data_IF_747742584285
#
_entry.id   IF_747742584285
#
_cell.length_a   1.000
_cell.length_b   1.000
_cell.length_c   1.000
_cell.angle_alpha   90.00
_cell.angle_beta   90.00
_cell.angle_gamma   90.00
#
_symmetry.space_group_name_H-M   'P 1'
#
loop_
_entity.id
_entity.type
_entity.pdbx_description
1 polymer ?
#
# COMPACT_ATOMS: atom_id res chain seq x y z
N UNK A 1 -16.95 15.42 7.30
CA UNK A 1 -16.09 16.68 7.96
C UNK A 1 -15.39 17.55 6.75
N UNK A 2 -15.86 18.38 6.37
CA UNK A 2 -14.88 18.80 4.75
C UNK A 2 -13.61 19.85 5.79
N UNK A 3 -12.63 19.40 5.72
CA UNK A 3 -11.26 20.73 5.81
C UNK A 3 -11.81 21.96 4.60
N UNK A 4 -11.84 22.80 5.17
CA UNK A 4 -12.01 23.71 4.35
C UNK A 4 -10.78 24.00 3.09
N UNK A 5 -11.14 24.37 2.11
CA UNK A 5 -10.19 23.71 1.02
C UNK A 5 -8.79 24.86 1.43
N UNK A 6 -9.05 25.90 2.17
CA UNK A 6 -8.25 26.84 2.65
C UNK A 6 -7.03 26.09 3.55
N UNK A 7 -7.77 24.85 4.29
CA UNK A 7 -6.35 24.36 5.18
C UNK A 7 -5.34 24.06 4.32
N UNK A 8 -5.87 23.08 3.28
CA UNK A 8 -5.60 22.13 2.46
C UNK A 8 -4.49 22.75 1.56
N UNK A 9 -4.79 24.14 1.19
CA UNK A 9 -3.91 25.52 0.27
C UNK A 9 -3.15 26.02 1.14
N UNK A 10 -3.00 25.97 2.85
CA UNK A 10 -1.84 25.99 3.54
C UNK A 10 -1.25 25.67 4.19
N UNK A 11 -1.69 23.97 3.84
CA UNK A 11 -1.04 23.00 4.31
C UNK A 11 0.05 22.66 2.78
N UNK A 12 -0.47 22.79 1.80
CA UNK A 12 0.51 23.11 0.37
C UNK A 12 1.16 24.10 0.54
N UNK A 13 0.99 25.00 0.75
CA UNK A 13 1.81 26.25 1.30
C UNK A 13 2.81 26.76 2.13
N UNK A 14 2.33 25.42 3.04
CA UNK A 14 3.47 25.66 4.47
C UNK A 14 4.55 24.68 3.70
N UNK A 15 4.35 23.28 2.81
CA UNK A 15 5.26 22.82 2.17
C UNK A 15 6.72 23.64 1.92
N UNK A 16 7.47 23.95 1.90
CA UNK A 16 8.72 24.51 1.68
C UNK A 16 9.29 24.11 0.42
N UNK A 17 8.36 23.53 -0.37
CA UNK A 17 8.98 22.66 -1.85
C UNK A 17 8.16 23.40 -2.81
N UNK A 18 8.36 23.45 -4.16
CA UNK A 18 7.87 23.89 -5.32
C UNK A 18 6.48 22.83 -5.24
N UNK A 19 5.30 23.17 -4.59
CA UNK A 19 4.18 22.07 -4.75
C UNK A 19 4.01 21.43 -6.09
N UNK A 20 3.46 22.49 -6.80
CA UNK A 20 3.27 22.20 -8.10
C UNK A 20 4.15 21.38 -9.33
N UNK A 21 5.87 21.53 -9.06
CA UNK A 21 6.88 21.20 -9.09
C UNK A 21 7.25 19.37 -8.86
N UNK A 22 6.43 19.16 -7.72
CA UNK A 22 6.29 18.13 -7.16
C UNK A 22 5.25 17.51 -7.63
N UNK A 23 3.96 18.08 -7.29
CA UNK A 23 2.60 17.20 -8.11
C UNK A 23 3.06 17.04 -9.74
N UNK A 24 4.00 17.55 -9.93
CA UNK A 24 4.15 16.83 -11.47
C UNK A 24 5.08 16.13 -11.76
N UNK A 25 5.43 15.49 -10.86
CA UNK A 25 6.55 14.09 -10.53
C UNK A 25 5.21 13.00 -9.96
N UNK A 26 4.76 13.77 -8.69
CA UNK A 26 3.56 12.62 -8.13
C UNK A 26 3.02 13.37 -7.06
N UNK A 27 1.88 13.82 -7.50
CA UNK A 27 0.73 14.59 -6.42
C UNK A 27 0.83 13.97 -5.12
N UNK A 28 0.93 12.92 -5.27
CA UNK A 28 0.66 12.69 -3.97
C UNK A 28 2.04 12.47 -2.78
N UNK A 29 3.26 12.99 -2.97
CA UNK A 29 4.33 12.76 -2.46
C UNK A 29 4.36 13.96 -1.40
N UNK A 30 3.85 15.17 -1.33
CA UNK A 30 3.64 15.98 -0.58
C UNK A 30 2.95 15.62 0.64
N UNK A 31 1.75 14.49 0.40
CA UNK A 31 1.14 13.85 1.58
C UNK A 31 2.02 13.03 2.12
N UNK A 32 2.84 12.14 1.83
CA UNK A 32 3.75 11.23 2.05
C UNK A 32 4.88 11.76 2.68
N UNK A 33 5.39 13.20 2.63
CA UNK A 33 6.82 14.10 3.28
C UNK A 33 5.86 14.61 4.36
N UNK A 34 4.47 14.73 4.86
CA UNK A 34 4.24 15.63 5.56
C UNK A 34 2.95 14.74 6.65
N UNK A 35 2.75 13.43 6.05
CA UNK A 35 2.24 12.67 7.00
C UNK A 35 2.72 12.10 8.03
N UNK A 36 2.94 13.25 8.92
CA UNK A 36 3.15 13.06 10.53
C UNK A 36 1.37 12.35 11.37
N UNK A 37 2.40 12.25 12.88
CA UNK A 37 0.98 11.65 13.52
C UNK A 37 0.29 13.14 13.65
N UNK A 38 0.45 14.02 13.71
CA UNK A 38 -0.72 15.80 13.66
C UNK A 38 -1.09 16.01 12.12
N UNK A 39 -1.02 15.78 10.83
CA UNK A 39 -1.12 16.41 10.23
C UNK A 39 -2.99 16.25 10.19
N UNK A 40 -3.46 17.45 10.13
CA UNK A 40 -4.94 17.64 10.22
C UNK A 40 -5.72 17.16 9.01
N UNK A 41 -5.08 16.68 7.69
CA UNK A 41 -5.41 16.16 6.34
C UNK A 41 -5.53 14.83 6.09
N UNK A 42 -6.59 13.94 6.47
CA UNK A 42 -6.96 13.24 6.23
C UNK A 42 -6.87 12.82 4.92
N UNK A 43 -6.21 11.06 4.92
CA UNK A 43 -5.72 10.80 3.26
C UNK A 43 -7.01 11.28 2.07
N UNK A 44 -8.34 10.75 2.17
CA UNK A 44 -9.39 11.12 1.64
C UNK A 44 -9.45 12.64 1.17
N UNK A 45 -9.19 13.42 2.32
CA UNK A 45 -8.93 15.00 1.80
C UNK A 45 -8.41 14.92 0.51
N UNK A 46 -7.07 14.64 1.03
CA UNK A 46 -5.69 14.27 0.21
C UNK A 46 -6.36 14.46 -1.20
N UNK A 47 -6.63 13.47 -1.85
CA UNK A 47 -6.96 12.67 -2.54
C UNK A 47 -8.15 13.62 -3.48
N UNK A 48 -9.04 13.88 -2.61
CA UNK A 48 -10.21 14.59 -3.10
C UNK A 48 -9.37 15.85 -3.91
N UNK A 49 -8.68 16.70 -2.81
CA UNK A 49 -7.65 18.08 -3.43
C UNK A 49 -6.80 17.49 -4.75
N UNK A 50 -5.93 16.79 -4.52
CA UNK A 50 -4.87 16.42 -5.38
C UNK A 50 -5.78 15.87 -6.86
N UNK A 51 -7.06 15.33 -6.90
CA UNK A 51 -7.67 15.17 -8.14
C UNK A 51 -8.16 16.56 -8.52
N UNK A 52 -8.46 17.28 -7.75
CA UNK A 52 -8.92 19.05 -8.29
C UNK A 52 -8.11 19.55 -8.52
N UNK A 53 -7.43 20.10 -7.81
CA UNK A 53 -6.19 20.79 -7.84
C UNK A 53 -5.22 20.27 -9.39
N UNK A 54 -4.95 19.14 -9.48
CA UNK A 54 -3.69 18.38 -10.33
C UNK A 54 -4.42 17.76 -11.53
N UNK A 55 -5.97 17.27 -11.36
CA UNK A 55 -6.72 16.76 -12.58
C UNK A 55 -6.12 15.35 -12.34
N UNK A 56 -5.81 15.17 -11.05
CA UNK A 56 -5.56 13.24 -11.23
C UNK A 56 -6.86 12.54 -11.58
N UNK A 57 -6.15 11.73 -12.56
CA UNK A 57 -7.24 10.71 -13.41
C UNK A 57 -7.83 9.84 -12.19
N UNK A 58 -9.03 8.77 -12.72
CA UNK A 58 -9.57 7.65 -11.60
C UNK A 58 -8.65 7.00 -11.31
N UNK A 59 -8.18 6.24 -12.84
CA UNK A 59 -7.16 4.70 -12.75
C UNK A 59 -5.79 5.36 -12.48
N UNK A 60 -5.40 6.74 -12.23
CA UNK A 60 -4.18 6.72 -12.09
C UNK A 60 -3.24 6.06 -11.67
N UNK A 61 -2.15 5.25 -11.63
CA UNK A 61 -1.30 4.25 -10.60
C UNK A 61 -1.12 5.02 -9.43
N UNK A 62 -0.67 6.45 -9.71
CA UNK A 62 0.01 6.81 -8.63
C UNK A 62 -1.44 7.48 -7.17
N UNK A 63 -2.06 7.28 -7.98
CA UNK A 63 -3.29 7.25 -6.83
C UNK A 63 -3.72 6.05 -6.33
N UNK A 64 -3.61 5.25 -7.15
CA UNK A 64 -3.78 3.73 -6.77
C UNK A 64 -2.59 3.60 -5.62
N UNK A 65 -1.48 3.49 -5.41
CA UNK A 65 -0.65 3.44 -4.86
C UNK A 65 -0.58 4.42 -3.66
N UNK A 66 -1.37 5.63 -3.36
CA UNK A 66 -1.56 6.59 -2.52
C UNK A 66 -3.02 5.29 -1.77
N UNK A 67 -3.97 5.09 -2.19
CA UNK A 67 -4.97 4.71 -1.98
C UNK A 67 -4.43 3.41 -0.77
N UNK A 68 -3.60 2.46 -1.56
CA UNK A 68 -3.53 1.38 -0.67
C UNK A 68 -2.28 1.97 0.58
N UNK A 69 -1.42 2.62 -0.16
CA UNK A 69 -0.73 3.26 1.47
C UNK A 69 -1.57 4.20 2.19
N UNK A 70 -2.76 4.91 2.12
CA UNK A 70 -3.17 5.35 3.19
C UNK A 70 -4.13 4.82 3.69
N UNK A 71 -4.69 3.40 3.40
CA UNK A 71 -5.65 2.28 4.03
C UNK A 71 -4.29 1.65 4.74
N UNK A 72 -3.29 1.35 4.51
CA UNK A 72 -2.15 0.85 5.90
C UNK A 72 -1.89 1.45 6.89
N UNK A 73 -1.97 3.08 6.39
CA UNK A 73 -1.57 4.29 7.28
C UNK A 73 -3.00 4.28 8.26
N UNK A 74 -4.23 3.89 7.68
CA UNK A 74 -5.36 4.34 8.30
C UNK A 74 -5.66 3.52 9.62
N UNK A 75 -5.24 1.78 9.40
CA UNK A 75 -4.87 0.72 9.76
C UNK A 75 -3.93 1.22 11.08
N UNK A 76 -3.08 1.71 10.82
CA UNK A 76 -1.77 2.02 12.34
C UNK A 76 -2.50 3.12 13.02
N UNK A 77 -3.10 3.54 12.45
CA UNK A 77 -3.51 5.18 13.40
C UNK A 77 -4.50 4.79 14.11
N UNK A 78 -5.42 3.92 13.41
CA UNK A 78 -7.08 3.95 14.17
C UNK A 78 -7.15 2.15 15.37
N UNK A 79 -5.69 1.27 15.05
CA UNK A 79 -5.77 0.04 15.53
C UNK A 79 -4.02 0.02 16.38
N UNK A 80 -3.30 0.43 15.47
CA UNK A 80 -1.58 -0.13 15.84
C UNK A 80 -1.69 -0.87 14.62
N UNK A 81 -2.31 -1.25 13.52
CA UNK A 81 -1.95 -2.25 13.10
C UNK A 81 -1.22 -2.12 12.02
N UNK A 82 0.04 -3.04 11.69
CA UNK A 82 1.09 -2.64 11.01
C UNK A 82 1.42 -3.10 9.73
N UNK A 83 0.08 -4.00 9.61
CA UNK A 83 -0.27 -4.48 7.98
C UNK A 83 -1.33 -4.51 7.80
N UNK A 84 -2.14 -4.75 6.67
CA UNK A 84 -3.58 -4.68 6.18
C UNK A 84 -3.54 -6.29 5.20
N UNK A 85 -4.54 -7.22 5.22
CA UNK A 85 -4.70 -7.95 4.51
C UNK A 85 -5.01 -7.62 3.10
N UNK A 86 -4.13 -8.05 1.71
CA UNK A 86 -4.01 -7.63 0.71
C UNK A 86 -5.43 -7.54 -0.35
N UNK A 87 -5.95 -8.57 0.15
CA UNK A 87 -7.74 -8.57 -0.40
C UNK A 87 -8.61 -7.23 -0.08
N UNK A 88 -7.66 -6.90 1.18
CA UNK A 88 -8.65 -5.50 1.55
C UNK A 88 -8.08 -4.32 1.02
N UNK A 89 -6.81 -4.76 0.91
CA UNK A 89 -6.25 -3.44 -0.13
C UNK A 89 -6.67 -3.30 -1.38
N UNK A 90 -6.55 -4.38 -2.45
CA UNK A 90 -6.89 -4.98 -3.67
C UNK A 90 -8.46 -4.02 -3.79
N UNK A 91 -9.46 -4.61 -3.31
CA UNK A 91 -10.92 -4.17 -2.68
C UNK A 91 -11.30 -2.70 -2.47
N UNK A 92 -10.80 -2.10 -1.69
CA UNK A 92 -10.66 -0.80 -1.48
C UNK A 92 -10.41 -0.16 -2.55
N UNK A 93 -8.88 -0.37 -3.51
CA UNK A 93 -8.25 0.49 -4.13
C UNK A 93 -9.39 0.33 -5.76
N UNK A 94 -10.00 -0.96 -5.89
CA UNK A 94 -10.48 -0.86 -7.24
C UNK A 94 -11.76 -0.39 -6.49
N UNK A 95 -12.62 -0.10 -5.94
CA UNK A 95 -13.91 1.00 -5.62
C UNK A 95 -13.20 1.92 -5.33
N UNK A 96 -12.44 2.69 -4.98
CA UNK A 96 -12.34 3.90 -4.63
C UNK A 96 -11.29 4.41 -6.19
N UNK A 97 -10.72 3.80 -7.17
CA UNK A 97 -9.84 3.76 -8.22
C UNK A 97 -10.62 3.41 -9.60
N UNK A 98 -11.58 2.55 -9.51
CA UNK A 98 -12.49 2.32 -10.48
C UNK A 98 -11.22 1.39 -11.53
N UNK A 99 -10.53 1.12 -11.05
CA UNK A 99 -9.48 0.43 -11.70
C UNK A 99 -9.35 -1.26 -11.61
N UNK A 100 -9.18 -2.67 -12.45
CA UNK A 100 -8.90 -3.40 -12.84
C UNK A 100 -8.62 -4.39 -11.33
N UNK A 101 -8.57 -5.59 -10.53
CA UNK A 101 -7.60 -6.11 -10.07
C UNK A 101 -6.09 -6.09 -10.07
N UNK A 102 -5.65 -6.66 -11.75
CA UNK A 102 -4.49 -6.23 -12.16
C UNK A 102 -3.88 -5.29 -11.85
N UNK A 103 -4.48 -4.12 -12.19
CA UNK A 103 -3.75 -2.63 -12.39
C UNK A 103 -3.49 -2.30 -10.81
N UNK A 104 -4.22 -2.57 -9.74
CA UNK A 104 -3.67 -2.30 -8.56
C UNK A 104 -2.69 -3.47 -8.02
N UNK A 105 -2.84 -4.43 -8.49
CA UNK A 105 -1.68 -5.39 -8.29
C UNK A 105 -0.21 -4.90 -8.45
N UNK A 106 -0.40 -4.40 -10.47
CA UNK A 106 1.07 -3.45 -11.05
C UNK A 106 1.45 -2.35 -9.83
N UNK A 107 0.40 -1.17 -9.84
CA UNK A 107 0.63 -0.41 -8.67
C UNK A 107 1.46 -0.76 -7.86
N UNK A 108 0.97 -1.40 -6.92
CA UNK A 108 1.03 -1.97 -4.99
C UNK A 108 2.71 -2.82 -5.42
N UNK A 109 3.06 -3.63 -6.24
CA UNK A 109 4.10 -4.21 -7.07
C UNK A 109 5.03 -2.90 -6.67
N UNK A 110 4.68 -2.05 -8.14
CA UNK A 110 5.65 -0.82 -8.01
C UNK A 110 5.69 -0.02 -6.88
N UNK A 111 5.19 0.24 -5.75
CA UNK A 111 5.10 0.52 -4.21
C UNK A 111 6.12 -0.02 -3.56
N UNK A 112 5.55 -1.30 -3.62
CA UNK A 112 7.05 -2.47 -3.05
C UNK A 112 8.40 -2.26 -3.29
N UNK A 113 8.27 -2.13 -4.14
CA UNK A 113 9.99 -1.76 -5.23
C UNK A 113 10.55 -0.49 -5.01
N UNK A 114 9.28 0.55 -5.11
CA UNK A 114 9.98 1.97 -4.76
C UNK A 114 9.71 1.92 -3.42
N UNK A 115 9.60 0.89 -2.72
CA UNK A 115 10.17 1.04 -1.15
C UNK A 115 9.01 1.72 -0.03
N UNK A 116 7.93 2.16 -0.53
CA UNK A 116 6.52 2.97 0.18
C UNK A 116 6.12 1.85 1.00
N UNK A 117 5.91 0.63 0.39
CA UNK A 117 5.41 -0.59 1.27
C UNK A 117 5.98 -1.96 0.91
N UNK A 118 5.99 -2.64 1.82
CA UNK A 118 6.11 -4.03 1.62
C UNK A 118 4.95 -4.84 1.71
N UNK A 119 5.12 -6.08 1.02
CA UNK A 119 4.48 -7.42 1.17
C UNK A 119 4.97 -9.08 1.72
N UNK A 120 4.25 -9.33 2.07
CA UNK A 120 4.39 -10.72 2.60
C UNK A 120 3.73 -11.83 2.89
N UNK A 121 3.72 -13.02 2.72
CA UNK A 121 2.24 -14.30 3.04
C UNK A 121 2.60 -14.49 4.58
N UNK A 122 1.83 -14.92 5.46
CA UNK A 122 1.96 -15.68 6.10
C UNK A 122 1.92 -16.96 6.86
N UNK A 123 2.32 -18.34 7.44
CA UNK A 123 1.74 -19.40 7.78
C UNK A 123 0.89 -19.97 6.88
N UNK A 124 -0.17 -19.34 6.73
CA UNK A 124 -1.12 -20.24 6.28
C UNK A 124 -1.48 -19.59 4.32
N UNK A 125 -0.46 -18.70 4.24
CA UNK A 125 -0.15 -18.53 2.58
C UNK A 125 -0.94 -17.18 2.58
N UNK A 126 -1.87 -16.14 3.24
CA UNK A 126 -2.45 -15.47 3.56
C UNK A 126 -1.67 -14.04 3.21
N UNK A 127 -1.92 -13.04 2.73
CA UNK A 127 -1.01 -12.06 1.87
C UNK A 127 -1.52 -11.03 2.52
N UNK A 128 -0.27 -10.01 3.23
CA UNK A 128 -0.45 -8.66 3.58
C UNK A 128 0.33 -7.83 2.98
N UNK A 129 -0.05 -6.65 3.02
CA UNK A 129 0.55 -5.19 3.05
C UNK A 129 0.95 -4.47 4.24
N UNK A 130 1.83 -3.88 4.45
CA UNK A 130 2.51 -2.87 5.65
C UNK A 130 3.21 -1.48 5.12
N UNK A 131 3.55 -0.81 5.69
CA UNK A 131 4.59 0.45 5.20
C UNK A 131 5.70 -0.52 5.42
N UNK A 132 6.45 0.13 4.88
CA UNK A 132 7.88 -0.80 4.86
C UNK A 132 8.47 -0.41 5.80
N UNK A 133 8.53 1.09 6.25
CA UNK A 133 10.01 1.41 7.14
C UNK A 133 9.13 0.88 8.86
N UNK A 134 7.89 0.43 8.99
CA UNK A 134 7.09 -0.15 10.04
C UNK A 134 7.42 -1.56 10.27
N UNK A 135 7.40 -2.23 8.71
CA UNK A 135 8.26 -3.63 8.82
C UNK A 135 9.11 -3.72 8.78
N UNK A 136 10.42 -2.65 8.72
CA UNK A 136 11.53 -2.96 8.33
C UNK A 136 12.02 -3.12 10.31
N UNK A 137 11.32 -1.89 10.83
CA UNK A 137 11.51 -1.75 12.17
C UNK A 137 10.93 -2.94 13.04
N UNK A 138 10.17 -3.66 13.05
CA UNK A 138 9.43 -4.09 13.31
C UNK A 138 10.57 -5.78 13.21
N UNK A 139 10.87 -6.46 12.24
CA UNK A 139 11.96 -7.01 12.20
C UNK A 139 12.57 -7.08 12.42
N UNK A 140 13.50 -5.62 12.87
CA UNK A 140 14.86 -5.38 13.67
C UNK A 140 14.29 -5.53 15.15
N UNK A 141 13.09 -5.13 15.78
CA UNK A 141 12.82 -6.01 16.77
C UNK A 141 12.81 -7.42 17.28
N UNK A 142 12.62 -7.98 16.03
CA UNK A 142 12.26 -9.35 16.09
C UNK A 142 13.55 -10.12 16.29
N UNK A 143 14.42 -9.50 14.96
CA UNK A 143 15.73 -9.96 15.15
C UNK A 143 16.91 -9.75 16.59
N UNK A 144 16.51 -8.39 17.30
CA UNK A 144 17.23 -8.23 18.23
C UNK A 144 16.84 -9.13 19.58
N UNK A 145 15.49 -9.69 19.58
CA UNK A 145 14.83 -10.15 20.56
C UNK A 145 15.38 -11.47 20.30
N UNK A 146 15.56 -12.01 19.22
CA UNK A 146 15.93 -13.79 19.18
C UNK A 146 17.12 -13.64 19.21
N UNK A 147 18.37 -12.97 19.47
CA UNK A 147 19.72 -12.78 19.51
C UNK A 147 19.65 -12.69 21.30
N UNK A 148 18.94 -11.67 21.66
CA UNK A 148 18.65 -11.95 23.42
C UNK A 148 18.30 -13.49 23.92
N UNK A 149 17.28 -13.92 23.38
CA UNK A 149 16.73 -15.21 23.52
C UNK A 149 17.60 -16.51 23.38
N UNK A 150 18.67 -16.27 22.55
CA UNK A 150 18.92 -17.44 21.58
C UNK A 150 18.61 -18.36 20.89
N UNK A 151 17.09 -17.77 19.87
CA UNK A 151 16.97 -18.06 19.51
C UNK A 151 17.32 -18.26 17.67
N UNK A 152 17.31 -19.34 17.11
CA UNK A 152 17.28 -19.41 15.40
C UNK A 152 16.39 -18.78 14.27
N UNK A 153 17.11 -18.26 13.16
CA UNK A 153 16.21 -17.85 12.48
C UNK A 153 14.80 -18.58 11.37
N UNK A 154 14.26 -17.37 11.97
CA UNK A 154 12.84 -18.22 10.81
C UNK A 154 13.48 -18.70 9.79
N UNK A 155 12.61 -19.25 9.43
CA UNK A 155 12.00 -19.91 7.47
C UNK A 155 11.81 -18.61 6.63
N UNK A 156 12.62 -18.10 6.09
CA UNK A 156 12.11 -16.50 5.02
C UNK A 156 10.91 -16.96 4.18
N UNK A 157 9.53 -16.73 4.15
CA UNK A 157 8.81 -16.93 2.93
C UNK A 157 8.80 -15.28 2.41
N UNK A 158 9.74 -14.75 1.78
CA UNK A 158 9.48 -13.87 0.81
C UNK A 158 8.70 -14.18 -0.40
N UNK A 159 7.55 -12.68 -0.50
CA UNK A 159 6.62 -12.77 -1.34
C UNK A 159 7.25 -13.57 -2.81
N UNK A 160 7.37 -14.46 -3.19
CA UNK A 160 7.51 -14.83 -4.81
C UNK A 160 6.46 -14.22 -5.66
N UNK A 161 6.99 -13.77 -6.78
CA UNK A 161 6.05 -13.35 -7.30
C UNK A 161 5.70 -14.71 -8.65
N UNK A 162 4.81 -15.71 -7.99
CA UNK A 162 4.07 -16.38 -8.22
C UNK A 162 3.12 -15.93 -8.71
N UNK A 163 2.98 -15.54 -9.80
CA UNK A 163 1.64 -15.84 -11.15
C UNK A 163 1.01 -17.29 -10.84
N UNK A 164 0.38 -17.41 -9.65
CA UNK A 164 -0.42 -18.19 -9.66
C UNK A 164 -1.37 -18.71 -10.89
N UNK A 165 -2.00 -18.98 -12.02
CA UNK A 165 -2.54 -19.35 -12.96
C UNK A 165 -3.18 -19.91 -12.45
N UNK A 166 -4.97 -19.82 -11.89
CA UNK A 166 -5.55 -21.02 -11.87
C UNK A 166 -5.47 -21.92 -13.16
N UNK A 167 -4.81 -23.35 -12.18
CA UNK A 167 -5.43 -24.33 -13.36
C UNK A 167 -6.59 -24.77 -13.01
N UNK A 168 -7.28 -24.20 -13.88
CA UNK A 168 -8.60 -24.87 -13.81
C UNK A 168 -8.61 -26.35 -14.37
N UNK A 169 -8.93 -27.32 -13.67
CA UNK A 169 -8.83 -28.67 -13.42
C UNK A 169 -9.93 -29.57 -14.64
N UNK A 170 -9.03 -29.75 -16.19
CA UNK A 170 -9.81 -30.08 -16.95
C UNK A 170 -8.50 -31.65 -16.94
N UNK A 171 -9.53 -32.62 -16.21
CA UNK A 171 -9.00 -34.18 -16.05
C UNK A 171 -10.07 -34.67 -17.15
N UNK A 172 -9.29 -34.49 -18.36
CA UNK A 172 -9.53 -35.98 -19.47
C UNK A 172 -8.27 -36.77 -19.00
N UNK A 173 -8.49 -38.07 -19.21
CA UNK A 173 -7.66 -38.97 -19.41
C UNK A 173 -9.01 -40.40 -19.19
N UNK A 174 -8.55 -40.93 -20.17
CA UNK A 174 -9.35 -42.25 -21.15
C UNK A 174 -8.13 -42.84 -20.07
N UNK A 175 -8.59 -44.45 -19.80
CA UNK A 175 -8.03 -45.51 -19.21
C UNK A 175 -8.32 -46.77 -19.76
N UNK A 176 -8.95 -47.37 -21.09
CA UNK A 176 -8.66 -48.73 -21.55
C UNK A 176 -7.64 -49.58 -21.06
N UNK A 177 -7.83 -50.35 -20.21
CA UNK A 177 -6.90 -51.41 -20.35
C UNK A 177 -7.85 -52.68 -19.73
N UNK A 178 -7.67 -53.67 -20.62
CA UNK A 178 -8.40 -55.16 -20.52
C UNK A 178 -9.52 -55.76 -19.42
#
# INVERSE_FOLDING_TARGET
>A
MDLPLAALERFVASCSLDADAMAAKDPYLLYYLYAEEETPITPEAYDAFARERWSVEKGDPRRVRFVAWAMVDRARRAAGHSSVPWAAVRDTCVGACGVQPAEVQAAVRDAIVARALDGWRDAEGRAYVGLRALVEAERAIARSLRERLGLSPPAQHVLGCDDGEDKDGSGAADSSTD
#
